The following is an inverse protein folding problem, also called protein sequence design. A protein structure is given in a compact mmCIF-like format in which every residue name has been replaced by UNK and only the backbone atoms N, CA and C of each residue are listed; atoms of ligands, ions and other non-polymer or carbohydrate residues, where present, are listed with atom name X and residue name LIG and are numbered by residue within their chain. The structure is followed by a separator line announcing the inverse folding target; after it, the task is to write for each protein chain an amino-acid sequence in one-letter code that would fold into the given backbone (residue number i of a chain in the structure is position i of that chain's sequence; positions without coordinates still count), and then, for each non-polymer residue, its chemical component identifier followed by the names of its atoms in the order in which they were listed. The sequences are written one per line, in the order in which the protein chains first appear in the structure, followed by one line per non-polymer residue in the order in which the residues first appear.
data_IF_017175110569
#
_entry.id   IF_017175110569
#
_cell.length_a   1.000
_cell.length_b   1.000
_cell.length_c   1.000
_cell.angle_alpha   90.00
_cell.angle_beta   90.00
_cell.angle_gamma   90.00
#
_symmetry.space_group_name_H-M   'P 1'
#
loop_
_entity.id
_entity.type
_entity.pdbx_description
1 polymer ?
#
# COMPACT_ATOMS: atom_id res chain seq x y z
N UNK A 1 25.30 7.17 24.97
CA UNK A 1 23.79 8.00 24.37
C UNK A 1 22.97 6.34 23.84
N UNK A 2 21.85 5.75 24.55
CA UNK A 2 21.70 4.24 24.17
C UNK A 2 20.54 4.51 22.63
N UNK A 3 21.28 3.65 22.18
CA UNK A 3 20.08 3.29 20.67
C UNK A 3 19.38 2.89 20.93
N UNK A 4 17.89 3.25 20.61
CA UNK A 4 17.16 2.31 20.67
C UNK A 4 17.07 1.10 19.73
N UNK A 5 16.74 0.08 19.82
CA UNK A 5 16.19 -0.92 19.00
C UNK A 5 15.40 -0.78 18.38
N UNK A 6 15.32 -1.40 16.87
CA UNK A 6 13.96 -0.96 15.92
C UNK A 6 13.17 -2.63 15.68
N UNK A 7 11.80 -2.09 15.89
CA UNK A 7 11.24 -3.35 15.78
C UNK A 7 11.08 -2.90 13.78
N UNK A 8 11.40 -4.01 13.24
CA UNK A 8 11.95 -4.16 12.11
C UNK A 8 10.35 -5.86 11.85
N UNK A 9 10.17 -5.26 9.68
CA UNK A 9 9.08 -5.85 9.36
C UNK A 9 9.45 -6.03 8.05
N UNK A 10 9.29 -7.24 7.49
CA UNK A 10 9.18 -6.81 5.69
C UNK A 10 7.64 -7.18 4.92
N UNK A 11 7.53 -6.10 4.47
CA UNK A 11 6.00 -5.94 3.49
C UNK A 11 6.11 -6.13 2.45
N UNK A 12 5.64 -6.46 1.58
CA UNK A 12 4.92 -7.26 0.30
C UNK A 12 4.51 -5.67 -0.13
N UNK A 13 5.48 -4.90 -1.23
CA UNK A 13 4.45 -3.61 -2.49
C UNK A 13 4.59 -4.29 -3.50
N UNK A 14 3.28 -3.50 -3.94
CA UNK A 14 3.18 -4.45 -5.40
C UNK A 14 3.66 -3.08 -6.22
N UNK A 15 4.12 -2.69 -7.00
CA UNK A 15 3.98 -1.40 -8.20
C UNK A 15 3.43 -1.48 -9.38
N UNK A 16 2.67 -0.77 -9.88
CA UNK A 16 2.15 -0.74 -11.18
C UNK A 16 2.24 0.17 -12.23
N UNK A 17 2.15 -0.24 -13.42
CA UNK A 17 1.59 0.75 -14.41
C UNK A 17 0.41 0.90 -14.60
N UNK A 18 -0.63 1.79 -14.46
CA UNK A 18 -2.10 2.03 -14.81
C UNK A 18 -2.17 3.19 -16.05
N UNK A 19 -2.68 2.18 -17.45
CA UNK A 19 -3.21 3.57 -18.20
C UNK A 19 -5.00 3.74 -18.21
N UNK A 20 -5.47 5.03 -18.35
CA UNK A 20 -6.35 5.34 -17.80
C UNK A 20 -6.96 6.96 -18.88
N UNK A 21 -8.18 6.71 -19.13
CA UNK A 21 -9.14 8.16 -19.62
C UNK A 21 -9.52 9.11 -18.68
N UNK A 22 -8.32 10.12 -18.62
CA UNK A 22 -9.28 11.06 -17.67
C UNK A 22 -10.44 11.90 -18.41
N UNK A 23 -11.27 12.02 -17.98
CA UNK A 23 -12.64 12.55 -18.44
C UNK A 23 -12.87 14.11 -18.22
N UNK A 24 -11.82 14.41 -17.58
CA UNK A 24 -11.73 16.23 -17.24
C UNK A 24 -11.25 17.01 -18.11
N UNK A 25 -10.08 16.30 -18.48
CA UNK A 25 -9.03 16.89 -19.93
C UNK A 25 -9.26 16.32 -20.69
N UNK A 26 -9.73 14.81 -21.06
CA UNK A 26 -10.47 14.17 -22.49
C UNK A 26 -9.25 13.75 -22.56
N UNK A 27 -8.34 13.32 -21.94
CA UNK A 27 -6.92 12.39 -22.59
C UNK A 27 -6.42 11.12 -22.13
N UNK A 28 -5.89 10.52 -22.66
CA UNK A 28 -5.26 8.99 -22.15
C UNK A 28 -4.18 9.27 -20.94
N UNK A 29 -3.98 9.14 -20.18
CA UNK A 29 -2.94 8.93 -19.02
C UNK A 29 -2.23 7.90 -18.67
N UNK A 30 -1.09 7.91 -18.33
CA UNK A 30 -0.37 7.15 -17.61
C UNK A 30 0.45 7.30 -16.44
N UNK A 31 -0.04 6.70 -14.84
CA UNK A 31 0.51 6.98 -13.82
C UNK A 31 1.18 5.31 -13.42
N UNK A 32 2.45 5.85 -12.48
CA UNK A 32 2.98 4.45 -11.73
C UNK A 32 2.52 4.22 -10.44
N UNK A 33 2.12 3.85 -10.47
CA UNK A 33 1.59 3.72 -8.78
C UNK A 33 2.15 2.21 -7.99
N UNK A 34 2.14 2.64 -6.47
CA UNK A 34 2.59 1.28 -5.93
C UNK A 34 1.34 1.43 -4.37
N UNK A 35 1.43 -0.08 -4.17
CA UNK A 35 0.01 0.09 -3.32
C UNK A 35 0.89 -1.23 -2.30
N UNK A 36 0.27 -1.60 -1.24
CA UNK A 36 0.89 -2.13 -0.45
C UNK A 36 0.37 -3.41 0.00
N UNK A 37 0.92 -4.47 -0.37
CA UNK A 37 0.23 -5.99 -0.53
C UNK A 37 0.27 -6.22 -1.71
N UNK A 38 0.04 -8.16 -1.96
CA UNK A 38 -0.46 -8.41 -3.51
C UNK A 38 -1.77 -8.12 -3.84
N UNK A 39 -2.53 -6.91 -4.14
CA UNK A 39 -3.69 -7.51 -4.42
C UNK A 39 -3.65 -7.96 -5.81
N UNK A 40 -5.08 -8.06 -6.43
CA UNK A 40 -5.52 -9.08 -8.07
C UNK A 40 -5.59 -7.91 -8.76
N UNK A 41 -5.31 -8.01 -10.07
CA UNK A 41 -5.49 -7.20 -11.30
C UNK A 41 -6.71 -6.63 -10.69
N UNK A 42 -8.05 -7.18 -10.75
CA UNK A 42 -9.40 -6.43 -10.66
C UNK A 42 -9.37 -5.60 -9.48
N UNK A 43 -9.06 -6.28 -8.16
CA UNK A 43 -8.55 -5.31 -6.80
C UNK A 43 -8.31 -3.93 -7.07
N UNK A 44 -7.54 -3.66 -8.05
CA UNK A 44 -6.41 -2.66 -8.38
C UNK A 44 -7.32 -2.02 -9.31
N UNK A 45 -8.00 -2.05 -10.66
CA UNK A 45 -8.80 -1.68 -10.99
C UNK A 45 -10.10 -1.02 -10.03
N UNK A 46 -10.63 -2.08 -8.94
CA UNK A 46 -11.77 -1.85 -8.34
C UNK A 46 -11.32 -0.65 -7.58
N UNK A 47 -10.46 -0.23 -7.01
CA UNK A 47 -10.02 0.91 -6.34
C UNK A 47 -9.40 2.03 -6.78
N UNK A 48 -8.89 1.51 -8.23
CA UNK A 48 -8.25 2.88 -8.87
C UNK A 48 -9.81 3.25 -9.54
N UNK A 49 -10.66 3.07 -9.83
CA UNK A 49 -11.96 3.37 -10.18
C UNK A 49 -12.78 4.32 -8.83
N UNK A 50 -12.92 3.44 -7.59
CA UNK A 50 -12.99 4.24 -6.67
C UNK A 50 -12.34 5.40 -6.23
N UNK A 51 -11.37 5.37 -5.99
CA UNK A 51 -10.53 6.55 -6.06
C UNK A 51 -10.37 7.65 -6.79
N UNK A 52 -11.01 7.24 -8.23
CA UNK A 52 -11.01 8.14 -9.39
C UNK A 52 -11.84 8.08 -10.14
N UNK A 53 -12.94 8.65 -9.61
CA UNK A 53 -14.47 8.64 -10.53
C UNK A 53 -14.35 9.47 -11.65
N UNK A 54 -13.20 10.23 -11.85
CA UNK A 54 -13.51 10.82 -13.23
C UNK A 54 -12.93 10.47 -14.06
N UNK A 55 -12.14 9.00 -14.15
CA UNK A 55 -10.99 8.74 -14.69
C UNK A 55 -11.55 7.03 -15.09
N UNK A 56 -11.27 6.79 -16.32
CA UNK A 56 -11.91 5.37 -16.67
C UNK A 56 -10.19 4.51 -17.18
N UNK A 57 -10.35 3.39 -16.44
CA UNK A 57 -9.37 1.98 -15.99
C UNK A 57 -9.36 1.87 -17.43
N UNK A 58 -8.15 1.80 -18.33
CA UNK A 58 -7.72 1.25 -19.37
C UNK A 58 -7.49 -0.34 -19.24
N UNK A 59 -6.16 0.11 -18.97
CA UNK A 59 -5.37 -1.66 -18.38
C UNK A 59 -4.17 -1.28 -17.75
N UNK A 60 -4.21 -2.48 -16.99
CA UNK A 60 -2.87 -2.48 -15.74
C UNK A 60 -1.44 -3.11 -16.95
N UNK A 61 -0.13 -2.76 -16.12
CA UNK A 61 0.92 -2.94 -16.87
C UNK A 61 2.18 -3.01 -15.89
N UNK A 62 3.35 -4.03 -16.56
CA UNK A 62 4.56 -3.98 -15.49
C UNK A 62 3.96 -4.21 -14.11
N UNK A 63 3.32 -4.88 -13.66
CA UNK A 63 2.44 -5.54 -12.22
C UNK A 63 4.25 -6.13 -11.55
N UNK A 64 4.97 -5.83 -10.45
CA UNK A 64 6.13 -6.04 -10.21
C UNK A 64 6.17 -5.76 -8.40
N UNK A 65 5.88 -7.10 -7.92
CA UNK A 65 6.10 -7.16 -6.33
C UNK A 65 7.41 -6.96 -5.76
N UNK A 66 7.34 -6.14 -4.77
CA UNK A 66 8.74 -6.32 -4.17
C UNK A 66 8.65 -6.13 -2.40
N UNK A 67 9.66 -6.84 -1.65
CA UNK A 67 9.45 -6.76 -0.43
C UNK A 67 10.57 -5.76 0.10
N UNK A 68 9.73 -4.60 0.93
CA UNK A 68 10.51 -3.28 1.39
C UNK A 68 10.59 -3.83 2.90
N UNK A 69 11.90 -3.31 3.40
CA UNK A 69 12.08 -3.53 5.22
C UNK A 69 11.82 -2.02 5.59
N UNK A 70 10.85 -1.87 6.89
CA UNK A 70 10.43 -0.77 7.56
C UNK A 70 11.18 -1.56 8.95
N UNK A 71 11.49 -0.49 9.69
CA UNK A 71 11.61 -0.04 10.55
C UNK A 71 10.89 0.84 11.14
N UNK A 72 10.89 1.04 12.77
CA UNK A 72 10.07 1.34 13.62
C UNK A 72 11.06 1.86 14.97
N UNK A 73 11.49 2.86 15.54
CA UNK A 73 11.93 2.37 17.26
C UNK A 73 11.08 1.37 17.65
N UNK A 74 11.47 1.36 18.59
CA UNK A 74 10.85 0.24 19.75
C UNK A 74 9.95 1.42 20.63
N UNK A 75 10.75 2.60 21.08
CA UNK A 75 9.52 3.46 21.48
C UNK A 75 8.27 4.64 20.80
N UNK A 76 8.59 4.24 19.75
CA UNK A 76 7.19 4.43 19.06
C UNK A 76 6.26 3.47 18.90
N UNK A 77 6.88 2.21 18.31
CA UNK A 77 6.32 0.67 18.26
C UNK A 77 5.63 0.68 19.80
N UNK A 78 5.81 0.98 20.71
CA UNK A 78 5.06 1.01 22.11
C UNK A 78 4.02 2.37 21.86
N UNK A 79 4.40 3.71 21.53
CA UNK A 79 3.18 4.74 21.68
C UNK A 79 1.99 4.01 20.80
N UNK A 80 2.56 3.48 19.77
CA UNK A 80 1.15 3.52 19.07
C UNK A 80 0.74 1.98 18.97
N UNK A 81 1.55 1.18 19.65
CA UNK A 81 0.83 -0.33 19.70
C UNK A 81 -0.06 -0.74 20.94
N UNK A 82 -0.86 -1.49 20.86
CA UNK A 82 -2.27 -2.11 21.45
C UNK A 82 -1.59 -3.54 22.08
N UNK A 83 -1.50 -4.06 22.91
CA UNK A 83 -1.40 -5.19 24.29
C UNK A 83 -1.90 -5.91 23.73
N UNK A 84 -1.61 -7.12 23.22
CA UNK A 84 -2.55 -8.30 22.47
C UNK A 84 -2.53 -9.20 23.69
N UNK A 85 -3.51 -10.12 23.91
CA UNK A 85 -3.68 -11.48 24.64
C UNK A 85 -2.76 -12.72 23.79
N UNK A 86 -3.13 -14.03 24.51
CA UNK A 86 -2.64 -15.04 23.92
C UNK A 86 -3.60 -15.26 22.50
N UNK A 87 -4.29 -15.24 22.65
CA UNK A 87 -5.61 -14.85 21.53
C UNK A 87 -5.60 -13.58 20.16
N UNK A 88 -4.29 -12.64 20.39
CA UNK A 88 -4.33 -11.91 19.57
C UNK A 88 -5.41 -11.01 19.88
N UNK A 89 -6.44 -10.76 21.16
CA UNK A 89 -7.36 -9.66 20.84
C UNK A 89 -6.59 -8.31 22.24
N UNK A 90 -7.17 -7.53 21.99
CA UNK A 90 -6.53 -6.35 22.38
C UNK A 90 -6.71 -6.12 23.98
N UNK A 91 -6.12 -6.34 24.86
CA UNK A 91 -6.27 -6.08 26.45
C UNK A 91 -6.10 -4.64 26.74
N UNK A 92 -7.88 -4.87 27.74
CA UNK A 92 -9.00 -3.65 28.27
C UNK A 92 -8.44 -3.57 29.15
#
# INVERSE_FOLDING_TARGET
MRKSKMVTRTIKVTKYEVTYFDLEINEVRGDVLETVGTPTDKEIEKQFNAENPTCKFIKLDNVEVTEKLYGLSEDKFLEYAVELDENRKEVK
#
